data_IF_011542694934
#
_entry.id   IF_011542694934
#
_cell.length_a   1.000
_cell.length_b   1.000
_cell.length_c   1.000
_cell.angle_alpha   90.00
_cell.angle_beta   90.00
_cell.angle_gamma   90.00
#
_symmetry.space_group_name_H-M   'P 1'
#
loop_
_entity.id
_entity.type
_entity.pdbx_description
1 polymer ?
#
# COMPACT_ATOMS: atom_id res chain seq x y z
N UNK A 1 20.20 61.42 -7.18
CA UNK A 1 20.28 61.21 -5.95
C UNK A 1 19.39 61.46 -4.76
N UNK A 2 19.94 60.96 -3.96
CA UNK A 2 18.76 60.82 -3.24
C UNK A 2 18.12 59.39 -2.61
N UNK A 3 18.94 58.28 -2.74
CA UNK A 3 18.58 56.91 -2.13
C UNK A 3 17.19 57.43 -0.94
N UNK A 4 16.04 56.52 -0.56
CA UNK A 4 15.87 55.98 0.49
C UNK A 4 15.77 54.17 0.70
N UNK A 5 16.65 53.57 1.26
CA UNK A 5 16.68 52.37 1.72
C UNK A 5 16.32 52.46 2.94
N UNK A 6 15.23 51.43 3.01
CA UNK A 6 14.78 50.94 4.63
C UNK A 6 15.27 49.71 5.14
N UNK A 7 15.95 49.81 5.68
CA UNK A 7 16.81 49.40 7.08
C UNK A 7 15.77 48.60 7.97
N UNK A 8 15.63 47.12 7.97
CA UNK A 8 14.99 46.14 8.49
C UNK A 8 16.07 45.77 9.76
N UNK A 9 16.27 46.35 10.60
CA UNK A 9 17.31 46.43 11.95
C UNK A 9 16.52 44.60 12.63
N UNK A 10 17.63 43.41 12.82
CA UNK A 10 17.67 43.09 14.18
C UNK A 10 17.61 42.73 15.27
N UNK A 11 16.39 43.18 16.21
CA UNK A 11 16.39 43.15 17.60
C UNK A 11 17.36 42.00 18.23
N UNK A 12 18.71 41.48 17.94
CA UNK A 12 19.33 40.35 19.59
C UNK A 12 18.37 40.84 20.53
N UNK A 13 17.85 39.52 21.45
CA UNK A 13 17.50 39.91 22.85
C UNK A 13 18.49 39.11 23.54
N UNK A 14 19.03 39.45 24.46
CA UNK A 14 20.11 38.78 25.83
C UNK A 14 20.07 37.79 26.17
N UNK A 15 20.94 37.24 26.68
CA UNK A 15 20.84 35.75 27.40
C UNK A 15 21.73 36.26 28.85
N UNK A 16 20.43 36.23 29.93
CA UNK A 16 21.30 35.52 31.15
C UNK A 16 19.83 34.81 31.74
N UNK A 17 20.20 34.26 32.75
CA UNK A 17 19.84 33.70 33.66
C UNK A 17 18.09 32.61 34.26
N UNK A 18 18.07 31.05 33.91
CA UNK A 18 17.40 31.04 35.10
C UNK A 18 18.39 29.70 35.81
N UNK A 19 18.19 29.51 36.51
CA UNK A 19 19.01 28.56 37.85
C UNK A 19 19.00 26.96 37.27
N UNK A 20 19.97 26.69 37.69
CA UNK A 20 19.55 24.81 37.99
C UNK A 20 18.60 24.62 39.35
N UNK A 21 17.95 23.27 39.01
CA UNK A 21 18.22 22.71 40.28
C UNK A 21 18.26 21.29 39.77
N UNK A 22 19.58 20.84 40.48
CA UNK A 22 19.70 19.24 40.29
C UNK A 22 19.11 17.92 41.03
N UNK A 23 18.38 16.87 40.81
CA UNK A 23 18.82 15.75 41.96
C UNK A 23 19.27 14.29 41.11
N UNK A 24 20.20 14.31 41.69
CA UNK A 24 20.66 13.19 40.56
C UNK A 24 20.40 12.01 41.81
N UNK A 25 20.86 10.71 41.06
CA UNK A 25 20.18 9.20 42.23
C UNK A 25 19.23 7.88 40.94
N UNK A 26 18.86 7.29 40.47
CA UNK A 26 19.79 6.15 40.60
C UNK A 26 19.41 5.69 39.60
N UNK A 27 20.26 4.56 38.81
CA UNK A 27 20.35 3.54 37.84
C UNK A 27 19.77 2.35 38.25
N UNK A 28 19.33 1.34 37.26
CA UNK A 28 18.02 0.26 37.28
C UNK A 28 17.12 0.24 37.60
N UNK A 29 16.37 -0.32 36.33
CA UNK A 29 15.19 -1.34 36.59
C UNK A 29 15.01 -2.16 34.84
N UNK A 30 15.69 -3.17 34.50
CA UNK A 30 14.91 -3.89 33.71
C UNK A 30 13.76 -4.50 34.11
N UNK A 31 12.75 -4.25 33.04
CA UNK A 31 11.14 -4.68 33.46
C UNK A 31 11.28 -6.22 32.46
N UNK A 32 11.45 -7.34 33.15
CA UNK A 32 10.88 -8.22 32.00
C UNK A 32 9.37 -8.40 31.88
N UNK A 33 9.32 -8.83 30.62
CA UNK A 33 7.35 -9.58 30.62
C UNK A 33 6.87 -10.72 31.39
N UNK A 34 6.02 -10.46 31.97
CA UNK A 34 5.49 -11.42 32.91
C UNK A 34 6.08 -11.35 34.74
N UNK A 35 5.94 -10.80 35.68
CA UNK A 35 5.31 -10.46 36.80
C UNK A 35 3.83 -10.78 37.40
N UNK A 36 3.89 -11.67 38.22
CA UNK A 36 2.25 -11.69 38.46
C UNK A 36 1.51 -10.98 39.36
N UNK A 37 0.51 -10.00 38.75
CA UNK A 37 -0.53 -9.02 39.67
C UNK A 37 -0.76 -9.58 40.61
N UNK A 38 -0.72 -9.01 42.10
CA UNK A 38 -1.39 -8.92 43.60
C UNK A 38 -2.72 -9.02 43.34
N UNK A 39 -3.06 -10.25 43.83
CA UNK A 39 -4.73 -10.52 44.08
C UNK A 39 -5.38 -9.15 44.81
N UNK A 40 -6.53 -8.45 44.54
CA UNK A 40 -7.33 -7.28 45.31
C UNK A 40 -8.00 -8.27 46.58
N UNK A 41 -7.46 -7.54 47.38
CA UNK A 41 -8.02 -7.98 48.85
C UNK A 41 -10.08 -7.23 48.77
N UNK A 42 -10.66 -8.03 48.99
CA UNK A 42 -12.05 -8.29 49.03
C UNK A 42 -12.88 -7.19 49.97
N UNK A 43 -13.64 -6.21 49.60
CA UNK A 43 -14.24 -5.00 50.36
C UNK A 43 -15.68 -5.48 50.44
N UNK A 44 -16.44 -5.99 51.87
CA UNK A 44 -17.56 -6.06 51.27
C UNK A 44 -18.49 -4.88 51.97
N UNK A 45 -19.18 -4.78 50.48
CA UNK A 45 -20.13 -3.90 50.59
C UNK A 45 -21.79 -4.25 50.03
N UNK A 46 -22.63 -4.03 51.30
CA UNK A 46 -24.16 -4.91 51.64
C UNK A 46 -24.73 -3.88 50.31
N UNK A 47 -26.20 -5.30 50.46
CA UNK A 47 -26.75 -4.73 48.87
C UNK A 47 -27.89 -4.24 49.31
N UNK A 48 -28.24 -3.07 48.90
CA UNK A 48 -29.55 -2.12 48.92
C UNK A 48 -30.56 -2.03 47.33
N UNK A 49 -31.65 -2.50 47.46
CA UNK A 49 -32.10 -3.14 46.05
C UNK A 49 -32.91 -1.51 46.01
N UNK A 50 -32.96 -0.95 44.28
CA UNK A 50 -33.92 -0.45 44.00
C UNK A 50 -33.98 -0.62 42.75
N UNK A 51 -35.38 -1.08 42.41
CA UNK A 51 -35.92 -1.76 41.12
C UNK A 51 -35.95 -0.26 40.16
N UNK A 52 -36.09 -0.57 39.04
CA UNK A 52 -36.47 0.42 37.76
C UNK A 52 -35.52 1.34 36.85
N UNK A 53 -34.73 0.49 36.10
CA UNK A 53 -34.09 1.56 34.95
C UNK A 53 -33.60 0.56 34.05
N UNK A 54 -34.16 0.50 32.65
CA UNK A 54 -33.70 -0.86 31.62
C UNK A 54 -32.56 -1.22 31.85
N UNK A 55 -31.66 -2.60 30.75
CA UNK A 55 -29.99 -2.97 30.89
C UNK A 55 -30.13 -2.15 29.84
N UNK A 56 -29.23 -0.99 29.69
CA UNK A 56 -28.28 -0.95 28.37
C UNK A 56 -27.97 -2.34 27.69
N UNK A 57 -28.23 -3.43 26.66
CA UNK A 57 -27.65 -4.27 26.10
C UNK A 57 -26.11 -4.11 25.56
N UNK A 58 -25.31 -3.45 25.66
CA UNK A 58 -23.95 -3.30 25.16
C UNK A 58 -23.35 -5.08 24.77
N UNK A 59 -24.28 -5.90 23.82
CA UNK A 59 -24.03 -6.96 23.46
C UNK A 59 -23.26 -7.20 22.13
N UNK A 60 -21.87 -7.66 22.11
CA UNK A 60 -21.28 -7.56 20.61
C UNK A 60 -22.28 -8.16 20.12
N UNK A 61 -22.44 -7.77 18.80
CA UNK A 61 -23.48 -7.84 17.15
C UNK A 61 -23.71 -9.98 17.61
N UNK A 62 -24.73 -10.05 17.57
CA UNK A 62 -24.85 -11.85 18.02
C UNK A 62 -24.85 -12.53 15.99
N UNK A 63 -24.35 -11.71 15.25
CA UNK A 63 -24.35 -11.92 13.69
C UNK A 63 -23.25 -11.51 13.33
N UNK A 64 -22.54 -11.99 12.37
CA UNK A 64 -21.39 -11.83 11.40
C UNK A 64 -21.99 -10.36 10.50
N UNK A 65 -21.38 -9.66 10.12
CA UNK A 65 -21.34 -8.07 9.28
C UNK A 65 -21.34 -8.75 8.21
N UNK A 66 -22.65 -8.61 7.66
CA UNK A 66 -22.92 -8.58 5.84
C UNK A 66 -22.20 -7.44 5.27
N UNK A 67 -21.38 -8.23 4.46
CA UNK A 67 -20.13 -6.88 3.45
C UNK A 67 -20.98 -7.23 2.05
N UNK A 68 -21.62 -5.99 1.87
CA UNK A 68 -21.89 -5.44 0.37
C UNK A 68 -20.96 -5.16 -0.35
N UNK A 69 -19.93 -5.30 -0.16
CA UNK A 69 -18.98 -4.78 -0.63
C UNK A 69 -18.19 -5.46 -2.68
N UNK A 70 -18.19 -4.87 -3.21
CA UNK A 70 -18.41 -5.27 -4.55
C UNK A 70 -17.39 -6.30 -5.09
N UNK A 71 -15.77 -6.68 -3.93
CA UNK A 71 -14.59 -6.67 -4.56
C UNK A 71 -14.52 -8.34 -3.05
N UNK A 72 -13.32 -8.72 -3.49
CA UNK A 72 -12.56 -9.83 -2.69
C UNK A 72 -12.11 -8.49 -1.44
N UNK A 73 -12.07 -9.60 -0.26
CA UNK A 73 -11.17 -8.50 0.41
C UNK A 73 -9.91 -9.08 0.51
N UNK A 74 -8.60 -8.54 0.76
CA UNK A 74 -7.19 -8.71 0.58
C UNK A 74 -6.39 -7.69 1.49
N UNK A 75 -5.18 -8.66 2.43
CA UNK A 75 -4.10 -7.28 2.98
C UNK A 75 -3.93 -6.49 2.19
N UNK A 76 -3.43 -6.22 1.05
CA UNK A 76 -3.58 -5.16 0.05
C UNK A 76 -3.69 -5.67 -1.39
N UNK A 77 -3.87 -4.07 -2.30
CA UNK A 77 -4.51 -4.99 -3.55
C UNK A 77 -3.93 -4.24 -4.28
N UNK A 78 -2.90 -3.64 -3.94
CA UNK A 78 -1.41 -3.32 -4.95
C UNK A 78 -0.50 -3.94 -5.11
N UNK A 79 0.11 -4.40 -3.75
CA UNK A 79 1.06 -5.52 -3.69
C UNK A 79 0.66 -6.99 -3.94
N UNK A 80 -0.43 -7.67 -3.82
CA UNK A 80 -0.65 -9.08 -4.16
C UNK A 80 -1.05 -9.35 -5.66
N UNK A 81 -0.24 -10.13 -5.89
CA UNK A 81 -1.02 -10.55 -7.42
C UNK A 81 -1.81 -11.81 -6.80
N UNK A 82 -3.06 -11.78 -7.66
CA UNK A 82 -4.32 -12.85 -7.72
C UNK A 82 -3.92 -13.89 -8.64
N UNK A 83 -3.02 -13.44 -9.70
CA UNK A 83 -2.27 -14.91 -10.55
C UNK A 83 -1.46 -15.82 -9.86
N UNK A 84 -0.76 -15.38 -9.45
CA UNK A 84 0.31 -15.88 -8.43
C UNK A 84 -0.09 -16.97 -6.88
N UNK A 85 -0.31 -18.36 -7.05
CA UNK A 85 -0.94 -18.50 -5.91
C UNK A 85 0.40 -18.74 -5.24
N UNK A 86 0.34 -19.06 -3.58
CA UNK A 86 1.30 -19.79 -3.01
C UNK A 86 1.09 -20.65 -2.72
N UNK A 87 2.60 -21.48 -2.77
CA UNK A 87 2.95 -22.51 -2.26
C UNK A 87 2.89 -23.52 -0.86
N UNK A 88 2.60 -22.64 -0.52
CA UNK A 88 2.43 -22.66 1.07
C UNK A 88 2.50 -21.43 1.81
N UNK A 89 2.06 -22.07 3.32
CA UNK A 89 2.03 -20.53 4.41
C UNK A 89 3.08 -21.35 5.32
N UNK A 90 4.11 -20.17 5.80
CA UNK A 90 4.87 -20.42 6.81
C UNK A 90 4.10 -20.69 8.39
N UNK A 91 2.80 -20.84 7.91
CA UNK A 91 2.14 -20.95 9.35
C UNK A 91 0.71 -20.97 8.99
N UNK A 92 -0.17 -22.21 9.18
CA UNK A 92 -1.58 -22.42 8.53
C UNK A 92 -2.49 -21.33 8.90
N UNK A 93 -3.18 -20.64 8.08
CA UNK A 93 -3.70 -19.49 8.01
C UNK A 93 -5.50 -19.87 9.15
N UNK A 94 -5.17 -20.28 10.41
CA UNK A 94 -6.43 -20.94 11.07
C UNK A 94 -7.52 -19.69 11.75
N UNK A 95 -7.09 -18.13 11.24
CA UNK A 95 -7.33 -17.71 11.90
C UNK A 95 -8.37 -16.35 10.84
N UNK A 96 -9.28 -15.71 10.70
CA UNK A 96 -9.60 -14.75 9.67
C UNK A 96 -9.03 -13.40 10.42
N UNK A 97 -8.38 -12.26 9.38
CA UNK A 97 -8.09 -11.41 9.74
C UNK A 97 -9.09 -10.55 10.14
N UNK A 98 -10.43 -10.87 10.16
CA UNK A 98 -11.21 -9.57 10.67
C UNK A 98 -12.02 -10.58 12.15
N UNK A 99 -11.31 -11.49 12.47
CA UNK A 99 -11.81 -12.12 13.91
C UNK A 99 -13.07 -12.94 13.94
N UNK A 100 -12.87 -14.11 14.89
CA UNK A 100 -13.94 -15.04 14.33
C UNK A 100 -15.72 -14.41 14.39
N UNK A 101 -16.64 -15.07 13.95
CA UNK A 101 -17.66 -14.19 13.40
C UNK A 101 -18.13 -13.13 13.11
N UNK A 102 -17.19 -12.75 13.25
CA UNK A 102 -17.41 -10.89 12.77
C UNK A 102 -17.63 -10.50 11.20
N UNK A 103 -17.42 -11.74 10.45
CA UNK A 103 -17.69 -11.27 8.98
C UNK A 103 -18.27 -12.46 8.44
N UNK A 104 -19.23 -12.35 7.56
CA UNK A 104 -20.13 -12.98 6.81
C UNK A 104 -18.97 -13.70 5.44
N UNK A 105 -18.03 -13.50 5.28
CA UNK A 105 -17.56 -14.35 4.21
C UNK A 105 -15.91 -15.04 4.89
N UNK A 106 -15.56 -16.35 3.91
CA UNK A 106 -15.13 -17.08 4.48
C UNK A 106 -13.52 -16.58 4.20
N UNK A 107 -12.14 -17.25 5.03
CA UNK A 107 -10.98 -16.28 4.70
C UNK A 107 -10.36 -17.43 4.16
N UNK A 108 -9.90 -17.55 3.29
CA UNK A 108 -8.89 -18.68 2.55
C UNK A 108 -7.52 -18.62 2.34
N UNK A 109 -7.09 -17.92 3.21
CA UNK A 109 -5.55 -17.39 3.61
C UNK A 109 -4.74 -16.51 3.38
N UNK A 110 -5.70 -15.57 1.69
CA UNK A 110 -5.12 -14.41 1.04
C UNK A 110 -6.39 -13.56 1.06
N UNK A 111 -7.38 -14.26 0.63
CA UNK A 111 -8.65 -13.51 0.68
C UNK A 111 -9.69 -13.97 1.44
N UNK A 112 -10.60 -12.72 1.19
CA UNK A 112 -12.40 -13.26 2.05
C UNK A 112 -12.75 -12.91 0.51
N UNK A 113 -13.01 -13.78 -0.47
CA UNK A 113 -13.75 -13.67 -1.82
C UNK A 113 -15.26 -13.43 -1.78
N UNK A 114 -15.81 -12.61 -2.41
CA UNK A 114 -17.00 -11.83 -3.01
C UNK A 114 -18.26 -13.39 -2.98
N UNK A 115 -19.43 -13.38 -2.40
CA UNK A 115 -19.96 -14.93 -2.21
C UNK A 115 -20.52 -14.67 -3.80
N UNK A 116 -21.02 -13.55 -4.72
CA UNK A 116 -22.01 -13.56 -6.10
C UNK A 116 -20.97 -12.54 -6.12
N UNK A 117 -21.50 -12.96 -7.80
CA UNK A 117 -21.20 -11.92 -8.40
C UNK A 117 -21.02 -10.77 -8.83
N UNK A 118 -20.71 -9.38 -8.55
CA UNK A 118 -21.16 -8.05 -8.58
C UNK A 118 -21.77 -7.45 -9.50
N UNK A 119 -22.94 -6.51 -9.62
CA UNK A 119 -23.84 -6.62 -10.92
C UNK A 119 -22.83 -5.03 -11.12
N UNK A 120 -21.78 -4.85 -11.78
CA UNK A 120 -20.61 -4.02 -12.03
C UNK A 120 -21.40 -2.82 -12.95
N UNK A 121 -22.16 -2.88 -13.16
CA UNK A 121 -23.62 -1.83 -14.01
C UNK A 121 -23.19 -1.08 -13.07
N UNK A 122 -24.38 -1.63 -12.00
CA UNK A 122 -24.66 -0.86 -10.64
C UNK A 122 -23.77 -0.55 -9.84
N UNK A 123 -23.09 -1.03 -9.64
CA UNK A 123 -21.30 -0.30 -8.61
C UNK A 123 -21.02 0.78 -9.30
N UNK A 124 -20.63 1.10 -10.96
CA UNK A 124 -20.08 2.17 -11.56
C UNK A 124 -21.21 3.35 -11.74
N UNK A 125 -22.92 2.66 -12.14
CA UNK A 125 -23.77 3.75 -11.66
C UNK A 125 -23.44 4.44 -10.40
N UNK A 126 -23.69 3.57 -9.24
CA UNK A 126 -23.40 4.16 -7.60
C UNK A 126 -21.94 5.02 -7.69
N UNK A 127 -21.15 4.52 -8.48
CA UNK A 127 -19.66 5.34 -8.50
C UNK A 127 -20.32 6.77 -9.18
N UNK A 128 -20.74 7.03 -10.32
CA UNK A 128 -21.09 7.81 -10.78
C UNK A 128 -21.93 8.63 -10.27
N UNK A 129 -22.38 8.55 -9.90
CA UNK A 129 -23.83 8.83 -8.81
C UNK A 129 -22.59 9.64 -8.09
N UNK A 130 -22.36 9.58 -6.82
CA UNK A 130 -21.07 9.85 -5.84
C UNK A 130 -20.46 10.58 -6.36
N UNK A 131 -19.55 10.50 -7.90
CA UNK A 131 -18.62 11.58 -8.28
C UNK A 131 -19.23 12.75 -8.67
N UNK A 132 -20.74 12.53 -9.10
CA UNK A 132 -20.99 13.33 -10.15
C UNK A 132 -20.32 13.98 -11.33
N UNK A 133 -20.91 15.30 -11.79
CA UNK A 133 -20.07 15.55 -13.01
C UNK A 133 -18.72 15.48 -12.81
N UNK A 134 -18.26 15.93 -13.44
CA UNK A 134 -16.29 15.98 -14.16
C UNK A 134 -16.03 17.32 -13.07
N UNK A 135 -14.98 17.36 -12.38
CA UNK A 135 -13.98 19.18 -12.02
C UNK A 135 -13.72 19.40 -13.39
N UNK A 136 -13.93 20.75 -13.36
CA UNK A 136 -13.19 21.84 -14.27
C UNK A 136 -11.45 21.90 -13.71
N UNK A 137 -11.10 21.72 -15.01
CA UNK A 137 -9.27 22.25 -14.30
C UNK A 137 -9.52 23.33 -13.39
N UNK A 138 -9.93 24.14 -13.26
CA UNK A 138 -10.24 25.56 -12.26
C UNK A 138 -10.64 25.04 -10.91
N UNK A 139 -11.70 23.95 -11.14
CA UNK A 139 -12.05 23.60 -9.70
C UNK A 139 -10.85 22.38 -8.94
N UNK A 140 -9.95 21.73 -9.88
CA UNK A 140 -8.67 21.15 -9.57
C UNK A 140 -8.00 21.90 -8.96
N UNK A 141 -7.49 23.17 -10.04
CA UNK A 141 -6.58 23.59 -9.25
C UNK A 141 -6.79 23.97 -7.78
N UNK A 142 -7.88 24.82 -7.46
CA UNK A 142 -8.22 25.18 -6.26
C UNK A 142 -8.19 24.06 -5.39
N UNK A 143 -8.45 23.05 -5.84
CA UNK A 143 -8.69 21.98 -4.71
C UNK A 143 -7.05 21.29 -4.40
N UNK A 144 -6.50 21.72 -5.60
CA UNK A 144 -4.82 21.01 -5.36
C UNK A 144 -4.35 22.00 -4.47
N UNK A 145 -4.48 23.49 -4.54
CA UNK A 145 -3.96 24.11 -3.54
C UNK A 145 -3.87 24.28 -2.48
N UNK A 146 -5.19 24.03 -2.01
CA UNK A 146 -6.03 23.78 -1.01
C UNK A 146 -5.38 22.82 0.15
N UNK A 147 -4.91 21.54 -0.90
CA UNK A 147 -4.65 20.19 0.15
C UNK A 147 -3.35 19.97 -0.34
N UNK A 148 -2.65 20.39 -1.54
CA UNK A 148 -1.25 19.96 -1.43
C UNK A 148 -0.09 20.30 -0.52
N UNK A 149 -0.02 20.86 0.32
CA UNK A 149 0.45 21.65 0.97
C UNK A 149 0.61 20.73 2.16
N UNK A 150 2.24 20.44 2.99
CA UNK A 150 2.54 19.75 3.76
C UNK A 150 1.79 19.75 5.07
N UNK A 151 0.56 20.21 5.07
CA UNK A 151 -0.42 19.96 6.96
C UNK A 151 -0.56 18.63 6.99
N UNK A 152 0.14 17.96 7.83
CA UNK A 152 0.65 16.69 8.20
C UNK A 152 -0.63 16.11 9.17
N UNK A 153 -1.35 16.62 9.01
CA UNK A 153 -3.05 16.48 9.97
C UNK A 153 -3.66 16.19 8.44
N UNK A 154 -3.78 16.37 7.14
CA UNK A 154 -4.84 15.46 6.49
C UNK A 154 -3.96 14.57 5.06
N UNK A 155 -2.96 14.19 5.74
CA UNK A 155 -1.97 13.33 5.00
C UNK A 155 -2.12 11.93 5.85
N UNK A 156 -2.49 10.74 4.69
CA UNK A 156 -2.37 9.24 4.74
C UNK A 156 -1.02 9.29 4.35
N UNK A 157 -0.57 8.14 4.84
CA UNK A 157 0.93 7.67 4.46
C UNK A 157 0.83 6.18 4.39
N UNK A 158 0.97 5.93 2.29
CA UNK A 158 0.98 4.77 1.68
C UNK A 158 2.33 3.80 2.06
N UNK A 159 2.51 2.79 3.11
CA UNK A 159 3.43 2.28 3.06
C UNK A 159 4.10 1.11 2.65
N UNK A 160 4.59 0.56 2.67
CA UNK A 160 5.33 -0.58 2.12
C UNK A 160 4.85 -2.21 1.65
N UNK A 161 3.16 -1.68 2.13
CA UNK A 161 2.08 -2.59 2.05
C UNK A 161 1.10 -2.01 0.91
N UNK A 162 1.22 -0.88 0.42
CA UNK A 162 0.52 -0.50 -0.90
C UNK A 162 -0.81 0.03 -0.20
N UNK A 163 -1.52 -0.09 -0.89
CA UNK A 163 -2.91 -0.13 -1.16
C UNK A 163 -3.73 -0.92 -0.13
N UNK A 164 -3.72 -0.82 1.39
CA UNK A 164 -3.94 -1.86 1.96
C UNK A 164 -5.88 -1.64 2.64
N UNK A 165 -6.41 -2.96 3.00
CA UNK A 165 -7.78 -2.88 2.99
C UNK A 165 -8.73 -1.63 4.23
N UNK A 166 -7.70 -1.89 5.58
CA UNK A 166 -7.97 -0.35 6.60
C UNK A 166 -7.60 0.57 5.87
N UNK A 167 -6.72 1.16 5.38
CA UNK A 167 -6.75 2.53 4.54
C UNK A 167 -7.70 2.94 4.06
N UNK A 168 -8.45 2.62 3.45
CA UNK A 168 -10.06 2.71 2.47
C UNK A 168 -10.68 3.44 4.23
N UNK A 169 -10.57 2.67 4.99
CA UNK A 169 -11.64 3.37 6.40
C UNK A 169 -10.96 4.42 6.70
N UNK A 170 -9.49 4.33 6.46
CA UNK A 170 -8.85 5.82 6.94
C UNK A 170 -9.14 7.13 6.01
N UNK A 171 -9.36 6.71 5.01
CA UNK A 171 -9.56 7.86 3.35
C UNK A 171 -11.29 7.87 3.74
N UNK A 172 -12.39 7.16 3.86
CA UNK A 172 -13.64 7.23 4.19
C UNK A 172 -13.54 8.37 5.22
N UNK A 173 -12.60 7.99 6.46
CA UNK A 173 -12.79 9.00 8.00
C UNK A 173 -12.25 10.16 7.36
N UNK A 174 -11.11 10.35 6.64
CA UNK A 174 -10.95 11.34 6.26
C UNK A 174 -11.99 12.36 5.37
N UNK A 175 -12.48 11.71 4.59
CA UNK A 175 -13.84 12.47 3.62
C UNK A 175 -14.85 13.09 4.59
N UNK A 176 -14.99 12.44 5.68
CA UNK A 176 -16.02 13.37 6.69
C UNK A 176 -15.20 14.60 6.91
N UNK A 177 -14.11 15.30 6.89
CA UNK A 177 -14.09 16.42 7.11
C UNK A 177 -13.47 17.15 6.24
N UNK A 178 -12.93 16.52 5.13
CA UNK A 178 -12.46 17.00 3.81
C UNK A 178 -13.05 16.19 2.34
N UNK A 179 -12.47 17.70 1.32
CA UNK A 179 -13.09 16.75 0.26
C UNK A 179 -12.20 15.97 -0.79
N UNK A 180 -11.01 16.67 -0.73
CA UNK A 180 -9.58 15.69 -0.82
C UNK A 180 -9.12 14.90 0.24
N UNK A 181 -8.12 13.91 0.47
CA UNK A 181 -7.35 13.23 1.31
C UNK A 181 -5.86 13.05 0.53
N UNK A 182 -4.50 14.35 0.85
CA UNK A 182 -3.09 13.86 0.39
C UNK A 182 -2.94 12.76 0.99
N UNK A 183 -2.02 11.91 0.10
CA UNK A 183 -1.89 10.22 0.37
C UNK A 183 -0.31 10.85 -0.66
N UNK A 184 1.05 10.02 0.56
CA UNK A 184 2.28 9.65 0.49
C UNK A 184 2.46 8.55 0.30
N UNK A 185 3.08 8.41 -0.92
CA UNK A 185 3.50 6.55 -1.56
C UNK A 185 5.05 6.60 -1.03
N UNK A 186 5.12 5.50 -0.57
CA UNK A 186 6.52 5.47 0.11
C UNK A 186 6.42 3.67 0.17
N UNK A 187 8.17 3.48 -0.17
CA UNK A 187 8.38 2.45 -0.55
C UNK A 187 8.43 1.20 -1.90
N UNK A 188 8.31 0.14 -1.79
CA UNK A 188 7.91 -0.98 -3.23
C UNK A 188 6.90 0.06 -3.75
N UNK A 189 5.77 0.19 -3.43
CA UNK A 189 4.44 0.77 -4.21
C UNK A 189 4.85 1.84 -5.29
N UNK A 190 5.42 2.26 -5.31
CA UNK A 190 6.42 3.53 -5.94
C UNK A 190 7.32 3.41 -7.02
N UNK A 191 7.25 2.18 -7.31
CA UNK A 191 7.50 1.88 -8.41
C UNK A 191 6.37 1.87 -9.69
N UNK A 192 5.27 1.38 -9.31
CA UNK A 192 4.12 1.13 -10.10
C UNK A 192 2.95 2.39 -9.23
N UNK A 193 2.84 3.84 -9.82
CA UNK A 193 2.04 4.76 -9.20
C UNK A 193 0.72 4.43 -9.60
N UNK A 194 0.89 4.17 -11.31
CA UNK A 194 -0.72 3.50 -11.89
C UNK A 194 -1.59 2.78 -11.49
N UNK A 195 -1.03 1.40 -10.90
CA UNK A 195 -1.69 0.35 -10.16
C UNK A 195 -1.95 1.09 -8.64
N UNK A 196 -1.12 1.83 -8.18
CA UNK A 196 -1.79 2.24 -6.44
C UNK A 196 -2.70 3.25 -6.83
N UNK A 197 -2.48 4.34 -8.25
CA UNK A 197 -3.98 5.24 -8.74
C UNK A 197 -5.23 3.95 -8.74
N UNK A 198 -5.05 2.74 -9.73
CA UNK A 198 -6.29 2.25 -10.06
C UNK A 198 -6.85 1.42 -8.90
N UNK A 199 -6.12 1.09 -8.15
CA UNK A 199 -6.53 0.72 -6.72
C UNK A 199 -6.92 1.42 -6.14
N UNK A 200 -6.54 2.67 -5.56
CA UNK A 200 -7.58 3.83 -4.84
C UNK A 200 -8.53 4.15 -5.67
N UNK A 201 -8.85 4.84 -7.04
CA UNK A 201 -10.15 5.01 -7.46
C UNK A 201 -11.12 3.74 -7.55
N UNK A 202 -10.64 2.17 -7.56
CA UNK A 202 -11.57 1.10 -7.96
C UNK A 202 -11.98 0.71 -6.66
N UNK A 203 -11.38 1.37 -5.66
CA UNK A 203 -11.59 0.45 -3.99
C UNK A 203 -12.19 1.35 -3.00
N UNK A 204 -12.31 2.66 -3.51
CA UNK A 204 -12.40 3.91 -2.63
C UNK A 204 -13.47 4.84 -3.17
N UNK A 205 -13.72 4.38 -4.73
CA UNK A 205 -14.64 5.07 -5.42
C UNK A 205 -14.40 6.38 -5.61
N UNK A 206 -13.30 7.35 -5.04
CA UNK A 206 -12.77 8.21 -5.27
C UNK A 206 -12.36 8.69 -6.67
N UNK A 207 -11.59 9.66 -7.05
CA UNK A 207 -10.94 10.05 -8.00
C UNK A 207 -9.53 10.86 -7.79
N UNK A 208 -8.35 10.27 -8.07
CA UNK A 208 -6.99 11.03 -7.99
C UNK A 208 -7.11 12.16 -9.19
N UNK A 209 -7.24 12.98 -8.73
CA UNK A 209 -7.07 14.81 -8.93
C UNK A 209 -6.01 15.71 -9.40
N UNK A 210 -4.74 15.08 -8.79
CA UNK A 210 -3.33 15.18 -8.33
C UNK A 210 -2.44 14.01 -8.25
N UNK A 211 -1.47 14.33 -9.01
CA UNK A 211 -0.48 13.17 -9.35
C UNK A 211 1.38 14.04 -9.36
N UNK A 212 2.00 14.03 -8.21
CA UNK A 212 3.11 14.47 -8.32
C UNK A 212 4.28 13.69 -7.34
N UNK A 213 5.19 13.19 -7.80
CA UNK A 213 5.70 11.84 -7.67
C UNK A 213 5.28 10.68 -6.86
N UNK A 214 5.70 11.12 -5.49
CA UNK A 214 5.06 9.90 -4.81
C UNK A 214 4.31 10.85 -4.13
N UNK A 215 3.38 11.79 -4.70
CA UNK A 215 2.34 12.19 -3.50
C UNK A 215 1.01 12.39 -4.46
N UNK A 216 0.00 11.66 -3.62
CA UNK A 216 -1.72 11.86 -4.76
C UNK A 216 -2.18 12.61 -3.98
N UNK A 217 -3.50 13.58 -4.72
CA UNK A 217 -4.52 14.14 -3.87
C UNK A 217 -5.86 13.10 -4.52
N UNK A 218 -6.47 12.68 -3.52
CA UNK A 218 -7.74 11.64 -3.93
C UNK A 218 -8.67 12.20 -3.24
N UNK A 219 -9.63 12.73 -4.84
CA UNK A 219 -10.85 13.78 -4.01
C UNK A 219 -12.27 12.56 -3.87
N UNK A 220 -13.43 12.81 -3.08
CA UNK A 220 -14.11 12.11 -2.87
C UNK A 220 -15.11 12.00 -3.41
N UNK A 221 -15.43 12.89 -4.42
CA UNK A 221 -16.92 13.04 -5.45
C UNK A 221 -17.76 14.42 -4.98
N UNK A 222 -18.76 14.43 -5.90
CA UNK A 222 -19.27 16.09 -5.16
C UNK A 222 -20.54 15.63 -4.15
N UNK A 223 -20.73 14.48 -4.56
CA UNK A 223 -21.85 14.01 -4.10
C UNK A 223 -22.22 13.14 -2.53
N UNK A 224 -19.99 12.83 -2.37
CA UNK A 224 -20.27 12.02 -0.93
C UNK A 224 -21.22 12.14 0.19
N UNK A 225 -21.83 11.81 0.73
CA UNK A 225 -22.74 11.24 1.56
C UNK A 225 -22.05 10.69 2.71
N UNK A 226 -21.38 11.82 4.19
CA UNK A 226 -20.67 10.73 5.12
C UNK A 226 -21.06 9.53 5.58
N UNK A 227 -22.44 9.68 5.83
CA UNK A 227 -24.01 8.54 6.59
C UNK A 227 -23.78 7.67 5.34
N UNK A 228 -24.17 7.53 4.53
CA UNK A 228 -24.42 6.62 3.06
C UNK A 228 -23.44 6.05 2.98
N UNK A 229 -22.11 6.29 3.58
CA UNK A 229 -20.69 5.78 2.92
C UNK A 229 -20.65 4.26 2.94
N UNK A 230 -19.76 3.61 2.45
CA UNK A 230 -19.49 2.09 2.48
C UNK A 230 -19.24 1.70 3.68
N UNK A 231 -19.57 0.56 4.26
CA UNK A 231 -18.83 -0.05 5.26
C UNK A 231 -17.63 -0.95 5.08
N UNK A 232 -16.79 -0.20 5.55
CA UNK A 232 -15.34 -1.21 5.14
C UNK A 232 -14.86 -1.90 6.69
N UNK A 233 -14.94 -3.44 6.64
CA UNK A 233 -14.93 -4.12 7.84
C UNK A 233 -13.41 -4.04 8.21
N UNK A 234 -12.98 -4.15 9.35
CA UNK A 234 -11.50 -4.06 9.97
C UNK A 234 -10.41 -4.91 9.96
N UNK A 235 -9.87 -5.07 9.47
CA UNK A 235 -8.70 -6.04 9.37
C UNK A 235 -7.96 -6.06 10.89
N UNK A 236 -8.38 -7.01 11.55
CA UNK A 236 -7.36 -7.05 13.02
C UNK A 236 -6.19 -7.20 13.16
N UNK A 237 -5.51 -7.63 11.55
CA UNK A 237 -4.40 -8.35 11.78
C UNK A 237 -3.85 -8.77 10.40
N UNK A 238 -2.27 -8.59 9.93
CA UNK A 238 -1.63 -9.18 8.41
C UNK A 238 -2.04 -10.73 8.38
N UNK A 239 -2.18 -11.15 7.48
CA UNK A 239 -2.08 -12.29 6.99
C UNK A 239 -0.81 -13.19 7.48
N UNK A 240 -0.67 -14.53 7.47
CA UNK A 240 0.87 -14.97 7.47
C UNK A 240 1.22 -14.92 5.99
N UNK A 241 2.96 -14.64 6.21
CA UNK A 241 3.39 -14.24 4.78
C UNK A 241 3.56 -15.98 4.17
N UNK A 242 2.73 -15.84 2.72
CA UNK A 242 2.88 -17.00 2.04
C UNK A 242 4.24 -16.79 1.71
N UNK A 243 4.45 -18.84 1.07
CA UNK A 243 5.86 -18.89 0.38
C UNK A 243 5.60 -19.36 -0.52
N UNK A 244 6.17 -18.20 -2.04
CA UNK A 244 5.95 -18.25 -3.20
C UNK A 244 7.24 -19.23 -3.82
N UNK A 245 7.14 -19.80 -4.98
CA UNK A 245 8.23 -20.13 -5.93
C UNK A 245 9.66 -19.58 -5.39
N UNK A 246 11.09 -19.85 -6.09
CA UNK A 246 11.92 -19.68 -5.96
C UNK A 246 12.03 -18.39 -6.98
N UNK A 247 12.51 -16.93 -7.03
CA UNK A 247 12.31 -16.33 -7.78
C UNK A 247 13.37 -16.51 -8.63
N UNK A 248 14.60 -16.45 -8.36
CA UNK A 248 15.78 -16.49 -9.45
C UNK A 248 15.98 -18.44 -9.35
N UNK A 249 16.09 -19.02 -10.77
CA UNK A 249 16.64 -19.76 -10.99
C UNK A 249 18.28 -20.09 -11.09
N UNK A 250 18.57 -21.81 -10.76
CA UNK A 250 19.89 -21.94 -11.14
C UNK A 250 20.42 -21.41 -12.32
N UNK A 251 20.06 -22.35 -13.24
CA UNK A 251 20.13 -21.92 -14.78
C UNK A 251 18.82 -20.86 -15.24
N UNK A 252 19.10 -20.18 -16.20
CA UNK A 252 18.14 -19.34 -16.29
C UNK A 252 17.56 -20.06 -18.05
N UNK A 253 16.42 -19.56 -18.13
CA UNK A 253 16.33 -20.74 -19.40
C UNK A 253 16.39 -20.29 -20.50
N UNK A 254 16.70 -21.19 -21.34
CA UNK A 254 17.44 -20.71 -22.79
C UNK A 254 18.85 -20.69 -22.48
N UNK A 255 19.78 -20.59 -21.49
CA UNK A 255 20.95 -20.74 -20.96
C UNK A 255 21.41 -21.93 -20.41
N UNK A 256 22.98 -21.94 -21.38
CA UNK A 256 23.35 -23.37 -20.28
C UNK A 256 24.02 -22.84 -18.80
N UNK A 257 24.60 -23.56 -17.80
CA UNK A 257 24.97 -23.14 -16.50
C UNK A 257 26.40 -21.98 -16.21
N UNK A 258 26.96 -22.58 -17.31
CA UNK A 258 28.39 -21.45 -17.64
C UNK A 258 28.01 -20.13 -18.25
N UNK A 259 27.03 -19.67 -19.18
CA UNK A 259 26.48 -18.83 -19.66
C UNK A 259 25.96 -17.80 -18.49
N UNK A 260 25.05 -18.49 -17.82
CA UNK A 260 24.36 -18.20 -16.65
C UNK A 260 24.85 -18.02 -15.50
N UNK A 261 26.12 -18.36 -15.52
CA UNK A 261 27.50 -17.82 -14.38
C UNK A 261 28.30 -16.75 -14.94
N UNK A 262 28.49 -16.38 -16.31
CA UNK A 262 29.16 -15.37 -16.47
C UNK A 262 28.13 -14.24 -16.74
N UNK A 263 27.25 -14.41 -17.21
CA UNK A 263 26.04 -12.99 -17.41
C UNK A 263 26.35 -12.38 -15.64
N UNK A 264 25.53 -13.15 -14.65
CA UNK A 264 25.78 -13.23 -13.05
C UNK A 264 27.47 -12.36 -12.71
N UNK A 265 28.13 -12.84 -12.92
CA UNK A 265 29.49 -12.18 -12.99
C UNK A 265 29.59 -10.67 -13.45
N UNK A 266 29.45 -11.00 -14.59
CA UNK A 266 29.05 -9.44 -15.41
C UNK A 266 28.45 -8.35 -14.75
N UNK A 267 27.55 -8.80 -14.38
CA UNK A 267 26.65 -8.32 -13.75
C UNK A 267 26.69 -7.52 -12.80
N UNK A 268 27.65 -8.50 -11.87
CA UNK A 268 28.32 -7.94 -10.44
C UNK A 268 29.43 -7.25 -10.32
N UNK A 269 29.83 -7.17 -11.32
CA UNK A 269 31.49 -6.39 -12.04
C UNK A 269 30.39 -5.21 -12.64
N UNK A 270 29.83 -5.18 -13.19
CA UNK A 270 29.24 -3.41 -13.95
C UNK A 270 29.15 -2.48 -13.12
N UNK A 271 29.14 -1.58 -13.64
CA UNK A 271 28.62 -0.36 -12.27
C UNK A 271 27.18 0.01 -12.00
N UNK A 272 26.34 0.09 -11.29
CA UNK A 272 25.40 0.34 -10.54
C UNK A 272 24.48 1.06 -11.40
N UNK A 273 23.10 1.23 -11.81
CA UNK A 273 22.52 1.79 -12.77
C UNK A 273 22.25 3.48 -12.10
N UNK A 274 21.52 2.54 -11.26
CA UNK A 274 20.71 3.51 -10.06
C UNK A 274 21.23 2.85 -8.61
N UNK A 275 21.11 3.77 -7.33
CA UNK A 275 20.96 3.30 -5.79
C UNK A 275 19.63 3.93 -5.80
N UNK A 276 19.40 2.71 -4.82
CA UNK A 276 17.61 3.22 -3.94
C UNK A 276 18.05 3.34 -2.79
N UNK A 277 17.52 4.70 -2.60
CA UNK A 277 18.01 5.10 -0.89
C UNK A 277 16.59 5.06 0.39
N UNK A 278 17.05 5.28 1.32
CA UNK A 278 15.80 5.05 2.26
C UNK A 278 14.75 5.38 2.78
N UNK A 279 14.48 6.65 1.59
CA UNK A 279 13.60 7.71 1.47
C UNK A 279 12.38 6.59 0.47
N UNK A 280 12.56 5.39 0.24
CA UNK A 280 11.52 4.74 -0.09
C UNK A 280 10.49 5.40 -1.41
N UNK A 281 11.11 6.38 -2.58
CA UNK A 281 10.68 6.71 -3.71
C UNK A 281 11.56 6.21 -5.32
N UNK A 282 10.16 5.18 -5.64
CA UNK A 282 11.27 4.63 -6.69
C UNK A 282 10.59 4.87 -8.03
N UNK A 283 10.01 5.77 -8.28
CA UNK A 283 9.06 5.93 -9.44
C UNK A 283 10.11 6.26 -10.76
N UNK A 284 11.54 6.54 -10.45
CA UNK A 284 12.03 6.87 -12.08
C UNK A 284 12.70 5.57 -12.33
N UNK A 285 12.77 4.30 -11.36
CA UNK A 285 13.44 2.97 -11.52
C UNK A 285 13.07 2.57 -12.58
N UNK A 286 11.68 2.10 -12.53
CA UNK A 286 11.37 1.86 -14.24
C UNK A 286 11.80 1.85 -15.45
N UNK A 287 11.87 3.56 -14.98
CA UNK A 287 12.06 4.14 -16.58
C UNK A 287 13.33 4.11 -17.10
N UNK A 288 14.58 4.52 -16.39
CA UNK A 288 15.98 3.79 -16.06
C UNK A 288 16.36 2.63 -16.46
N UNK A 289 15.41 1.80 -15.92
CA UNK A 289 16.05 -0.10 -16.44
C UNK A 289 15.57 -0.25 -18.22
N UNK A 290 14.23 0.44 -18.31
CA UNK A 290 14.11 0.19 -19.55
C UNK A 290 14.97 1.32 -20.58
N UNK A 291 15.34 2.33 -19.75
CA UNK A 291 16.63 2.83 -21.15
C UNK A 291 17.50 2.40 -20.89
N UNK A 292 18.36 1.74 -19.83
CA UNK A 292 19.28 1.32 -19.88
C UNK A 292 19.43 -0.16 -20.39
N UNK A 293 18.34 -1.07 -20.68
CA UNK A 293 18.37 -2.23 -21.34
C UNK A 293 18.03 -1.77 -22.90
N UNK A 294 17.90 -0.52 -23.61
CA UNK A 294 18.30 -0.23 -24.80
C UNK A 294 19.47 -0.93 -25.08
N UNK A 295 20.93 -0.52 -24.70
CA UNK A 295 22.27 -0.42 -24.97
C UNK A 295 23.08 -1.56 -23.54
N UNK A 296 22.25 -1.85 -22.78
CA UNK A 296 22.85 -3.08 -22.16
C UNK A 296 22.19 -4.06 -22.09
N UNK A 297 22.59 -5.70 -21.64
CA UNK A 297 22.16 -6.50 -21.46
C UNK A 297 21.52 -6.68 -20.24
N UNK A 298 22.39 -6.39 -19.23
CA UNK A 298 22.93 -6.77 -18.23
C UNK A 298 22.66 -5.41 -17.46
N UNK A 299 22.01 -5.28 -15.89
CA UNK A 299 21.64 -4.02 -15.11
C UNK A 299 21.68 -4.60 -14.06
N UNK A 300 23.00 -3.24 -13.23
CA UNK A 300 22.76 -3.19 -11.65
C UNK A 300 21.88 -2.43 -10.78
N UNK A 301 21.03 -2.91 -9.74
CA UNK A 301 20.46 -1.97 -9.10
C UNK A 301 21.04 -2.08 -7.73
N UNK A 302 21.74 -1.03 -7.08
CA UNK A 302 21.90 -0.98 -5.54
C UNK A 302 20.85 -0.62 -4.81
N UNK A 303 21.02 -1.53 -3.92
CA UNK A 303 19.48 -1.68 -2.94
C UNK A 303 20.26 -2.12 -1.47
N UNK A 304 21.16 -1.72 -1.07
CA UNK A 304 21.83 -1.17 0.43
C UNK A 304 21.22 -0.53 1.66
N UNK A 305 20.17 0.30 1.02
CA UNK A 305 19.88 0.53 2.10
C UNK A 305 17.95 0.55 1.58
N UNK A 306 17.11 -0.07 1.51
CA UNK A 306 16.71 -0.30 1.11
C UNK A 306 15.79 -1.47 1.76
N UNK A 307 16.72 -3.01 1.97
CA UNK A 307 16.22 -3.69 3.02
C UNK A 307 15.92 -5.38 1.92
N UNK A 308 16.65 -6.05 2.71
CA UNK A 308 16.47 -7.37 1.79
C UNK A 308 15.27 -8.30 1.53
N UNK A 309 13.94 -7.94 2.24
CA UNK A 309 12.27 -8.20 1.52
C UNK A 309 12.42 -7.10 0.84
N UNK A 310 12.36 -6.26 0.64
CA UNK A 310 12.21 -5.29 -0.20
C UNK A 310 12.75 -5.13 -1.46
N UNK A 311 13.63 -5.64 -1.50
CA UNK A 311 15.21 -5.61 -2.82
C UNK A 311 13.63 -6.98 -3.47
N UNK A 312 13.65 -8.23 -2.88
CA UNK A 312 12.91 -9.39 -3.65
C UNK A 312 11.71 -8.30 -4.21
N UNK A 313 11.21 -7.95 -3.18
CA UNK A 313 9.44 -7.48 -4.21
C UNK A 313 9.87 -6.37 -5.27
N UNK A 314 11.04 -5.64 -5.10
CA UNK A 314 11.62 -4.76 -6.49
C UNK A 314 11.32 -5.42 -7.52
N UNK A 315 12.61 -6.61 -7.14
CA UNK A 315 12.74 -7.47 -8.66
C UNK A 315 11.68 -8.10 -9.21
N UNK A 316 10.75 -8.71 -7.87
CA UNK A 316 9.25 -9.12 -9.02
C UNK A 316 8.88 -8.19 -9.62
N UNK A 317 8.57 -6.59 -9.01
CA UNK A 317 7.76 -5.92 -9.45
C UNK A 317 8.28 -5.11 -11.17
N UNK A 318 10.22 -5.40 -10.84
CA UNK A 318 10.36 -5.02 -12.30
C UNK A 318 10.33 -5.98 -13.54
N UNK A 319 10.19 -7.44 -12.70
CA UNK A 319 10.46 -8.59 -13.80
C UNK A 319 8.79 -7.84 -14.97
N UNK A 320 7.75 -7.72 -14.05
CA UNK A 320 6.67 -7.58 -14.84
C UNK A 320 6.00 -6.33 -15.22
N UNK A 321 6.89 -5.17 -14.86
CA UNK A 321 6.79 -4.22 -15.24
C UNK A 321 8.02 -3.74 -16.64
N UNK A 322 8.98 -4.42 -16.42
CA UNK A 322 9.73 -4.19 -17.77
C UNK A 322 10.17 -5.82 -18.02
N UNK A 323 9.92 -6.08 -19.01
CA UNK A 323 10.83 -7.36 -20.12
C UNK A 323 11.83 -7.47 -19.89
N UNK A 324 11.93 -8.25 -18.73
CA UNK A 324 13.33 -8.20 -17.92
C UNK A 324 13.44 -9.43 -16.63
N UNK A 325 14.33 -10.08 -16.69
CA UNK A 325 14.56 -11.69 -15.58
C UNK A 325 15.58 -11.10 -14.20
N UNK A 326 14.82 -10.92 -12.88
CA UNK A 326 15.67 -10.68 -11.46
C UNK A 326 16.69 -11.95 -11.97
N UNK A 327 17.99 -12.34 -12.00
CA UNK A 327 18.69 -13.28 -11.85
C UNK A 327 20.31 -13.73 -10.84
N UNK A 328 19.67 -12.32 -10.01
CA UNK A 328 20.90 -12.42 -9.20
C UNK A 328 20.23 -11.86 -7.81
N UNK A 329 19.87 -12.01 -6.59
CA UNK A 329 19.99 -10.80 -5.48
C UNK A 329 21.44 -11.26 -4.24
N UNK A 330 22.02 -10.39 -4.42
CA UNK A 330 23.10 -10.94 -3.56
C UNK A 330 24.12 -9.58 -3.11
N UNK A 331 24.24 -9.81 -1.69
CA UNK A 331 24.64 -8.38 -0.97
C UNK A 331 23.90 -7.44 -1.08
N UNK A 332 22.41 -7.26 -0.98
CA UNK A 332 21.35 -6.01 -1.31
C UNK A 332 21.56 -5.66 -2.93
N UNK A 333 22.30 -6.19 -3.74
CA UNK A 333 22.11 -6.01 -5.34
C UNK A 333 21.24 -6.62 -5.60
N UNK A 334 20.70 -5.95 -7.23
CA UNK A 334 19.63 -6.81 -7.33
C UNK A 334 20.52 -6.57 -9.14
N UNK A 335 20.41 -7.65 -9.47
CA UNK A 335 20.87 -7.95 -10.79
C UNK A 335 19.66 -8.44 -12.13
N UNK A 336 19.71 -7.70 -12.93
CA UNK A 336 18.21 -7.86 -13.72
C UNK A 336 18.85 -8.25 -15.28
N UNK A 337 18.45 -9.02 -16.36
CA UNK A 337 18.95 -9.62 -17.18
C UNK A 337 18.07 -9.21 -18.32
N UNK A 338 18.05 -8.38 -19.33
CA UNK A 338 16.98 -8.25 -20.14
C UNK A 338 16.19 -9.48 -21.30
N UNK A 339 16.96 -10.32 -21.60
CA UNK A 339 16.55 -11.80 -21.94
C UNK A 339 17.31 -11.60 -23.22
N UNK A 340 17.03 -12.70 -23.90
CA UNK A 340 17.23 -12.69 -25.65
C UNK A 340 16.37 -11.83 -26.28
N UNK A 341 16.51 -10.85 -26.93
CA UNK A 341 16.40 -10.02 -28.36
C UNK A 341 14.89 -10.67 -29.52
N UNK A 342 14.65 -11.73 -28.95
CA UNK A 342 14.74 -12.42 -30.01
C UNK A 342 12.89 -13.28 -29.60
N UNK A 343 12.05 -12.91 -29.04
CA UNK A 343 11.12 -12.87 -28.45
C UNK A 343 10.33 -11.62 -28.90
N UNK A 344 9.89 -11.27 -30.10
CA UNK A 344 8.67 -10.77 -30.34
C UNK A 344 7.71 -11.33 -29.36
N UNK A 345 6.90 -9.98 -29.14
CA UNK A 345 5.45 -10.33 -28.28
C UNK A 345 4.41 -11.20 -29.33
N UNK A 346 4.09 -11.94 -28.88
CA UNK A 346 2.45 -12.42 -29.20
C UNK A 346 1.74 -11.31 -29.93
N UNK A 347 1.71 -11.13 -31.08
CA UNK A 347 0.86 -10.28 -31.66
C UNK A 347 -0.77 -10.23 -31.29
N UNK A 348 -1.29 -9.51 -30.91
CA UNK A 348 -2.66 -9.54 -30.43
C UNK A 348 -3.59 -9.42 -31.72
N UNK A 349 -3.74 -10.92 -32.41
CA UNK A 349 -4.46 -11.27 -33.63
C UNK A 349 -4.63 -12.29 -33.67
N UNK A 350 -5.37 -13.34 -32.67
CA UNK A 350 -5.79 -14.55 -32.84
C UNK A 350 -6.94 -14.43 -32.05
N UNK A 351 -8.25 -13.10 -32.04
CA UNK A 351 -9.43 -12.92 -31.26
C UNK A 351 -10.77 -12.43 -32.09
N UNK A 352 -10.47 -13.21 -33.36
CA UNK A 352 -11.85 -12.69 -34.50
C UNK A 352 -11.81 -13.88 -35.50
N UNK A 353 -12.03 -14.87 -35.16
CA UNK A 353 -12.14 -16.39 -35.64
C UNK A 353 -12.91 -17.83 -34.90
N UNK A 354 -14.00 -17.00 -34.02
CA UNK A 354 -14.51 -18.08 -32.55
C UNK A 354 -16.16 -17.37 -32.52
N UNK A 355 -16.57 -17.52 -33.65
CA UNK A 355 -17.81 -16.70 -33.02
C UNK A 355 -19.15 -16.66 -34.46
N UNK A 356 -19.06 -17.71 -35.33
CA UNK A 356 -19.97 -17.60 -36.61
C UNK A 356 -20.16 -19.27 -36.34
N UNK A 357 -20.48 -20.11 -36.01
CA UNK A 357 -21.10 -21.65 -36.51
C UNK A 357 -21.97 -21.56 -34.85
N UNK A 358 -23.23 -21.71 -34.68
CA UNK A 358 -24.24 -22.41 -33.88
C UNK A 358 -25.80 -21.54 -34.11
N UNK A 359 -25.84 -21.09 -35.14
CA UNK A 359 -27.37 -21.38 -35.64
C UNK A 359 -27.85 -21.87 -36.97
N UNK A 360 -28.16 -23.05 -36.88
CA UNK A 360 -28.61 -23.70 -37.57
C UNK A 360 -28.86 -25.47 -38.00
N UNK A 361 -29.20 -26.20 -36.61
CA UNK A 361 -30.13 -27.25 -36.82
C UNK A 361 -31.02 -27.53 -35.86
#
# INVERSE_FOLDING_TARGET
MRNNIVSFSICRLPLHERRFVSRFLSDDLYDPPFSPSPKPLKANKKKTHSENGAPKQNGAPKFPLKSNLPFDFRYSYSETQPSVEPISFRESPKFSPFGPGRLDRTWTGVSAPVRSEPDWKRVEEEQNRVLGAPLSEDEVAELVERYRHSDCVRQINLGKGGVTHNMLDDIHNHWKKAEAVRIKCLGVPTLDMDNVCFHLENKSYGKVIYRNINILLLYRGRNYDPKNRPVIPLMLWKPYAPIYPRLVKNVIEGLTYEETKEIRNNGLNSDPLIKLTRNGVYVNVVERVREAFKTREVVRLDCTHVGTSDCKKIGVKLRDLVPCVPILFKDEQIILWRGNFNEEQPSDSQCQQGEKALIHN
#
